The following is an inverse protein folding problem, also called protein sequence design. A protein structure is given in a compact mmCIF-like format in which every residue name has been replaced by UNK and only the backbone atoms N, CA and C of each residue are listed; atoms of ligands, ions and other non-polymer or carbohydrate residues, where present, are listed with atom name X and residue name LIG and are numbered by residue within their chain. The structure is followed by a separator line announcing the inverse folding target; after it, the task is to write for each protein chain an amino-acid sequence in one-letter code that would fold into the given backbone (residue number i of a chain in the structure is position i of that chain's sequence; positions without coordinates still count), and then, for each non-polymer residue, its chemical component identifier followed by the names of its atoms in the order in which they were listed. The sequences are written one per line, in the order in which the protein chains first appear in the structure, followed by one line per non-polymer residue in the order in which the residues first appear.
data_IF_754069304641
#
_entry.id   IF_754069304641
#
_cell.length_a   1.000
_cell.length_b   1.000
_cell.length_c   1.000
_cell.angle_alpha   90.00
_cell.angle_beta   90.00
_cell.angle_gamma   90.00
#
_symmetry.space_group_name_H-M   'P 1'
#
loop_
_entity.id
_entity.type
_entity.pdbx_description
1 polymer ?
#
# COMPACT_ATOMS: atom_id res chain seq x y z
N UNK A 1 34.73 3.09 11.20
CA UNK A 1 34.25 2.03 10.98
C UNK A 1 33.52 1.45 9.83
N UNK A 2 33.20 0.67 9.34
CA UNK A 2 33.07 0.38 8.50
C UNK A 2 31.65 -0.21 8.68
N UNK A 3 30.19 -0.11 8.40
CA UNK A 3 29.08 -0.01 9.00
C UNK A 3 28.83 -0.97 7.76
N UNK A 4 28.48 -2.40 7.73
CA UNK A 4 27.61 -3.04 6.54
C UNK A 4 26.36 -3.18 7.12
N UNK A 5 25.68 -2.58 6.06
CA UNK A 5 24.14 -3.25 6.07
C UNK A 5 23.22 -2.07 6.52
N UNK A 6 22.37 -1.57 6.16
CA UNK A 6 21.40 -0.63 6.45
C UNK A 6 21.38 -0.44 8.28
N UNK A 7 21.29 -1.87 9.01
CA UNK A 7 20.99 -1.74 10.40
C UNK A 7 22.48 -0.64 10.60
N UNK A 8 23.69 -1.15 10.65
CA UNK A 8 24.82 -0.19 10.63
C UNK A 8 25.06 0.93 10.32
N UNK A 9 24.41 1.27 9.57
CA UNK A 9 24.09 2.75 9.14
C UNK A 9 23.46 3.41 10.08
N UNK A 10 22.31 3.14 10.30
CA UNK A 10 21.28 3.65 11.27
C UNK A 10 21.80 3.89 12.85
N UNK A 11 23.21 2.57 13.39
CA UNK A 11 23.71 2.68 14.56
C UNK A 11 24.56 3.95 14.72
N UNK A 12 25.12 3.89 13.02
CA UNK A 12 26.25 4.83 12.99
C UNK A 12 25.37 6.48 13.18
N UNK A 13 24.50 6.43 12.31
CA UNK A 13 23.45 7.72 12.70
C UNK A 13 23.46 8.02 14.23
N UNK A 14 22.50 7.54 14.66
CA UNK A 14 22.41 7.45 16.30
C UNK A 14 23.37 7.98 17.05
N UNK A 15 24.67 7.45 17.11
CA UNK A 15 25.81 7.78 17.72
C UNK A 15 26.22 9.00 17.45
N UNK A 16 25.93 9.74 16.20
CA UNK A 16 26.07 10.90 15.79
C UNK A 16 25.45 12.05 15.76
N UNK A 17 24.32 11.87 16.57
CA UNK A 17 23.27 12.52 17.05
C UNK A 17 24.23 13.55 17.55
N UNK A 18 23.66 14.99 17.65
CA UNK A 18 23.68 16.28 18.36
C UNK A 18 22.79 16.02 19.92
N UNK A 19 23.68 16.55 20.76
CA UNK A 19 23.04 16.53 21.99
C UNK A 19 22.10 17.70 22.27
N UNK A 20 21.69 18.65 20.87
CA UNK A 20 20.71 19.63 21.27
C UNK A 20 19.18 19.05 21.34
N UNK A 21 18.62 17.90 21.75
CA UNK A 21 17.36 17.11 21.88
C UNK A 21 16.00 17.21 21.26
N UNK A 22 16.76 18.29 20.03
CA UNK A 22 15.49 18.43 19.15
C UNK A 22 15.16 17.51 18.47
N UNK A 23 16.29 16.22 17.93
CA UNK A 23 16.29 15.30 17.41
C UNK A 23 16.30 14.26 18.05
N UNK A 24 15.17 13.14 19.09
CA UNK A 24 15.32 11.99 19.54
C UNK A 24 14.86 10.45 18.61
N UNK A 25 15.92 9.72 18.88
CA UNK A 25 15.82 8.68 18.87
C UNK A 25 14.35 8.22 19.67
N UNK A 26 13.40 7.54 19.34
CA UNK A 26 12.50 7.01 20.16
C UNK A 26 12.11 5.68 20.35
N UNK A 27 12.54 4.81 19.17
CA UNK A 27 12.53 3.67 19.29
C UNK A 27 13.63 3.01 18.14
N UNK A 28 14.22 1.73 18.20
CA UNK A 28 14.73 0.68 17.32
C UNK A 28 13.84 0.27 16.60
N UNK A 29 13.83 -0.56 15.43
CA UNK A 29 13.18 -1.09 14.83
C UNK A 29 14.09 -2.41 14.02
N UNK A 30 15.22 -2.55 14.32
CA UNK A 30 16.17 -2.64 13.52
C UNK A 30 16.37 -4.45 12.62
N UNK A 31 15.98 -4.82 13.33
CA UNK A 31 15.46 -6.35 12.92
C UNK A 31 14.34 -6.94 12.39
N UNK A 32 13.28 -6.39 11.58
CA UNK A 32 12.32 -6.46 10.44
C UNK A 32 13.05 -6.18 8.68
N UNK A 33 12.19 -6.40 8.19
CA UNK A 33 12.99 -6.37 6.30
C UNK A 33 13.09 -5.24 6.31
N UNK A 34 12.95 -4.13 6.70
CA UNK A 34 13.26 -2.75 6.38
C UNK A 34 13.79 -1.70 7.73
N UNK A 35 14.95 -1.90 8.21
CA UNK A 35 15.84 -1.41 9.76
C UNK A 35 15.16 0.31 9.03
N UNK A 36 14.47 0.52 10.43
CA UNK A 36 14.25 2.08 11.06
C UNK A 36 14.74 2.16 12.32
N UNK A 37 14.99 3.70 12.43
CA UNK A 37 14.65 4.45 13.69
C UNK A 37 13.74 5.32 13.43
N UNK A 38 12.71 4.95 14.72
CA UNK A 38 11.81 6.44 14.88
C UNK A 38 12.41 7.40 15.59
N UNK A 39 12.06 8.24 15.25
CA UNK A 39 12.52 9.67 15.68
C UNK A 39 11.48 10.42 16.02
N UNK A 40 11.46 11.59 16.96
CA UNK A 40 10.63 12.83 17.06
C UNK A 40 11.65 14.21 16.89
N UNK A 41 11.64 15.03 16.02
CA UNK A 41 11.80 16.44 15.79
C UNK A 41 10.53 17.37 16.16
N UNK A 42 11.33 18.05 17.11
CA UNK A 42 10.05 19.44 16.85
C UNK A 42 8.43 18.95 17.59
N UNK A 43 8.28 17.68 18.16
CA UNK A 43 6.72 17.27 17.90
C UNK A 43 6.33 16.21 17.07
N UNK A 44 6.99 16.26 15.90
CA UNK A 44 6.89 15.72 14.75
C UNK A 44 7.55 14.01 15.42
N UNK A 45 6.41 13.43 14.86
CA UNK A 45 7.32 11.46 14.24
C UNK A 45 7.61 11.63 13.48
N UNK A 46 9.00 10.81 13.00
CA UNK A 46 9.14 9.83 11.51
C UNK A 46 9.93 9.13 11.61
N UNK A 47 9.89 8.15 10.63
CA UNK A 47 10.92 7.10 10.30
C UNK A 47 11.47 7.30 9.77
N UNK A 48 13.11 7.27 9.69
CA UNK A 48 14.45 6.93 9.31
C UNK A 48 14.53 5.61 8.46
N UNK A 49 15.04 5.51 7.28
CA UNK A 49 15.25 4.12 6.77
C UNK A 49 16.68 4.42 5.84
N UNK A 50 17.56 3.38 5.82
CA UNK A 50 18.50 3.82 4.70
C UNK A 50 18.67 2.36 3.47
N UNK A 51 18.78 3.37 2.70
CA UNK A 51 18.78 2.69 1.22
C UNK A 51 17.38 1.85 0.96
N UNK A 52 16.52 2.42 1.21
CA UNK A 52 15.35 2.08 0.96
C UNK A 52 14.53 3.23 -0.23
N UNK A 53 14.97 2.31 -1.32
CA UNK A 53 14.79 4.10 -2.14
C UNK A 53 13.23 2.91 -3.09
N UNK A 54 13.03 1.93 -3.05
CA UNK A 54 11.67 1.10 -3.83
C UNK A 54 10.47 2.35 -3.53
N UNK A 55 10.08 2.67 -2.33
CA UNK A 55 9.16 3.30 -1.72
C UNK A 55 9.06 4.78 -1.99
N UNK A 56 10.30 5.05 -3.15
CA UNK A 56 10.08 6.18 -3.56
C UNK A 56 9.16 6.36 -4.96
N UNK A 57 9.41 5.20 -5.26
CA UNK A 57 8.33 4.98 -6.95
C UNK A 57 7.24 5.01 -6.64
N UNK A 58 6.37 4.17 -5.27
CA UNK A 58 4.80 4.00 -4.55
C UNK A 58 4.71 5.48 -4.18
N UNK A 59 5.68 6.50 -3.67
CA UNK A 59 5.69 7.78 -3.35
C UNK A 59 5.06 8.06 -4.48
N UNK A 60 5.64 8.06 -5.73
CA UNK A 60 5.36 8.83 -6.93
C UNK A 60 4.44 8.52 -7.56
N UNK A 61 4.18 7.09 -7.27
CA UNK A 61 2.71 6.64 -8.21
C UNK A 61 1.73 7.21 -7.80
N UNK A 62 1.68 7.28 -6.31
CA UNK A 62 0.14 7.50 -5.57
C UNK A 62 0.55 9.02 -5.54
N UNK A 63 1.54 9.70 -5.60
CA UNK A 63 1.14 11.58 -5.72
C UNK A 63 0.48 11.61 -7.57
N UNK A 64 1.32 11.14 -8.53
CA UNK A 64 0.51 11.02 -9.76
C UNK A 64 -1.08 10.79 -9.74
N UNK A 65 -1.68 9.95 -9.20
CA UNK A 65 -2.72 9.23 -9.13
C UNK A 65 -3.37 10.27 -8.09
N UNK A 66 -3.08 10.84 -7.04
CA UNK A 66 -3.54 12.37 -6.13
C UNK A 66 -3.91 13.34 -7.35
N UNK A 67 -2.54 13.53 -7.89
CA UNK A 67 -2.72 14.96 -9.16
C UNK A 67 -3.84 14.77 -10.25
N UNK A 68 -4.01 13.62 -10.58
CA UNK A 68 -4.78 13.40 -11.65
C UNK A 68 -6.37 13.97 -11.37
N UNK A 69 -6.65 13.09 -10.34
CA UNK A 69 -8.51 13.02 -9.60
C UNK A 69 -7.80 14.02 -8.25
N UNK A 70 -8.83 15.91 -8.18
CA UNK A 70 -8.74 15.50 -7.28
C UNK A 70 -9.95 15.55 -5.82
N UNK A 71 -10.74 14.44 -6.05
CA UNK A 71 -11.41 13.91 -5.33
C UNK A 71 -10.79 12.32 -4.79
N UNK A 72 -9.87 12.05 -5.33
CA UNK A 72 -9.07 11.05 -4.75
C UNK A 72 -8.57 11.22 -2.92
N UNK A 73 -7.94 12.24 -2.59
CA UNK A 73 -6.86 12.51 -1.90
C UNK A 73 -7.77 12.81 -0.75
N UNK A 74 -9.14 13.38 -0.80
CA UNK A 74 -10.20 13.62 -0.07
C UNK A 74 -11.12 11.85 0.33
N UNK A 75 -11.35 11.44 -0.24
CA UNK A 75 -11.84 9.70 -0.48
C UNK A 75 -11.31 8.70 0.69
N UNK A 76 -9.54 8.95 0.39
CA UNK A 76 -8.51 8.32 1.06
C UNK A 76 -8.38 8.43 2.49
N UNK A 77 -8.50 9.88 2.76
CA UNK A 77 -8.75 10.65 4.24
C UNK A 77 -9.88 10.03 4.62
N UNK A 78 -11.34 10.26 3.90
CA UNK A 78 -12.05 9.59 4.61
C UNK A 78 -12.51 8.01 5.07
N UNK A 79 -12.14 7.38 3.88
CA UNK A 79 -11.45 5.69 3.89
C UNK A 79 -11.05 5.35 5.37
N UNK A 80 -9.70 5.99 5.12
CA UNK A 80 -8.64 5.64 6.34
C UNK A 80 -9.44 6.38 7.70
N UNK A 81 -9.67 7.21 7.57
CA UNK A 81 -10.89 7.78 9.16
C UNK A 81 -11.96 6.63 9.31
N UNK A 82 -12.65 6.34 8.48
CA UNK A 82 -13.78 4.88 8.76
C UNK A 82 -12.89 3.62 9.15
N UNK A 83 -11.91 3.34 8.70
CA UNK A 83 -11.57 2.10 9.05
C UNK A 83 -10.42 2.23 10.34
N UNK A 84 -10.27 3.40 10.77
CA UNK A 84 -9.82 3.39 12.46
C UNK A 84 -10.56 3.98 12.96
N UNK A 85 -12.08 4.45 12.98
CA UNK A 85 -13.12 4.27 13.62
C UNK A 85 -13.65 2.85 14.12
N UNK A 86 -13.61 2.10 12.73
CA UNK A 86 -14.25 0.68 12.70
C UNK A 86 -13.32 -0.29 13.79
N UNK A 87 -11.73 -0.07 14.10
CA UNK A 87 -10.95 -0.71 14.51
C UNK A 87 -10.40 -1.89 13.34
N UNK A 88 -9.94 -1.16 12.01
CA UNK A 88 -9.96 -1.93 11.00
C UNK A 88 -8.59 -1.72 10.16
N UNK A 89 -7.76 -0.86 11.06
CA UNK A 89 -6.78 0.10 10.64
C UNK A 89 -5.23 -0.06 11.13
N UNK A 90 -4.43 -0.47 10.70
CA UNK A 90 -3.00 -0.69 11.25
C UNK A 90 -1.99 -2.39 11.17
N UNK A 91 -1.72 -1.92 10.67
CA UNK A 91 -0.17 -3.45 10.54
C UNK A 91 0.31 -3.62 11.86
N UNK A 92 -0.03 -2.80 12.71
CA UNK A 92 0.84 -3.55 14.33
C UNK A 92 -0.17 -3.94 14.84
N UNK A 93 -1.76 -3.88 14.62
CA UNK A 93 -2.60 -4.71 14.82
C UNK A 93 -3.44 -5.71 13.94
N UNK A 94 -2.48 -6.46 13.01
CA UNK A 94 -3.33 -7.21 12.47
C UNK A 94 -3.82 -6.79 11.14
N UNK A 95 -4.17 -5.66 10.62
CA UNK A 95 -5.29 -4.96 9.84
C UNK A 95 -4.49 -4.36 8.48
N UNK A 96 -5.02 -3.77 7.52
CA UNK A 96 -4.48 -3.25 6.78
C UNK A 96 -3.52 -1.85 7.20
N UNK A 97 -2.75 -1.26 5.82
CA UNK A 97 -1.76 -0.14 6.63
C UNK A 97 -2.58 1.00 5.95
N UNK A 98 -2.20 2.04 5.44
CA UNK A 98 -2.59 3.44 5.40
C UNK A 98 -2.32 3.04 3.99
N UNK A 99 -1.35 2.63 3.18
CA UNK A 99 -0.86 2.61 2.06
C UNK A 99 -1.41 1.46 1.33
N UNK A 100 -1.91 0.28 1.71
CA UNK A 100 -3.33 -0.56 1.41
C UNK A 100 -4.11 -0.09 1.37
N UNK A 101 -5.00 0.49 1.78
CA UNK A 101 -6.22 1.67 1.71
C UNK A 101 -6.19 2.47 0.63
N UNK A 102 -4.85 3.02 0.37
CA UNK A 102 -4.71 4.46 -0.77
C UNK A 102 -5.01 3.46 -1.57
N UNK A 103 -4.21 2.38 -1.69
CA UNK A 103 -3.87 1.19 -2.94
C UNK A 103 -5.79 0.98 -3.51
N UNK A 104 -6.65 0.14 -2.65
CA UNK A 104 -7.97 -0.54 -2.30
C UNK A 104 -8.54 1.10 -2.96
N UNK A 105 -8.60 2.13 -2.66
CA UNK A 105 -9.67 3.27 -3.29
C UNK A 105 -8.90 3.23 -4.48
N UNK A 106 -7.52 3.64 -5.11
CA UNK A 106 -6.93 3.93 -6.36
C UNK A 106 -7.50 2.64 -6.79
N UNK A 107 -7.72 1.39 -6.70
CA UNK A 107 -8.36 0.08 -7.87
C UNK A 107 -9.59 0.15 -7.84
N UNK A 108 -10.61 0.74 -6.97
CA UNK A 108 -11.85 0.90 -6.87
C UNK A 108 -12.12 2.25 -8.00
N UNK A 109 -11.54 3.45 -8.26
CA UNK A 109 -11.77 4.43 -8.85
C UNK A 109 -11.19 3.96 -10.44
N UNK A 110 -9.67 3.06 -10.49
CA UNK A 110 -9.63 2.55 -11.66
C UNK A 110 -10.61 1.74 -12.41
N UNK A 111 -11.50 0.52 -11.53
CA UNK A 111 -12.97 -0.17 -12.15
C UNK A 111 -14.04 0.59 -12.29
N UNK A 112 -14.04 1.40 -11.80
CA UNK A 112 -15.51 2.15 -12.29
C UNK A 112 -14.73 3.25 -13.76
N UNK A 113 -13.90 3.59 -13.80
CA UNK A 113 -13.20 4.08 -14.60
C UNK A 113 -13.09 5.66 -14.53
N UNK A 114 -12.74 6.00 -13.32
CA UNK A 114 -12.29 7.59 -13.06
C UNK A 114 -10.97 7.48 -12.65
N UNK A 115 -10.07 6.55 -12.79
CA UNK A 115 -8.74 6.42 -12.97
C UNK A 115 -8.47 5.66 -13.64
N UNK A 116 -6.79 6.01 -14.82
CA UNK A 116 -6.67 5.42 -15.62
C UNK A 116 -5.41 4.21 -14.95
N UNK A 117 -5.25 3.44 -15.52
CA UNK A 117 -3.99 2.48 -15.06
C UNK A 117 -2.39 3.30 -16.18
N UNK A 118 -2.08 3.39 -15.06
CA UNK A 118 -0.57 4.07 -15.38
C UNK A 118 0.47 3.39 -15.41
N UNK A 119 0.23 1.80 -15.40
CA UNK A 119 1.38 0.74 -15.42
C UNK A 119 1.21 0.01 -16.80
N UNK A 120 -0.03 0.10 -17.57
CA UNK A 120 -0.21 -0.89 -18.49
C UNK A 120 0.44 -0.38 -19.38
N UNK A 121 1.31 -1.68 -20.77
CA UNK A 121 1.49 -1.23 -21.76
C UNK A 121 2.93 -0.23 -21.85
N UNK A 122 3.05 -0.35 -21.01
CA UNK A 122 4.85 0.17 -21.16
C UNK A 122 5.91 -0.48 -21.04
N UNK A 123 6.87 -0.32 -21.85
CA UNK A 123 8.13 -0.71 -21.88
C UNK A 123 8.59 -0.97 -20.46
N UNK A 124 9.19 -2.18 -19.76
CA UNK A 124 9.80 -2.19 -18.44
C UNK A 124 10.40 -1.22 -18.42
N UNK A 125 10.69 -0.60 -16.83
CA UNK A 125 12.12 0.11 -16.05
C UNK A 125 12.20 -0.52 -15.45
N UNK A 126 13.31 -1.22 -15.42
CA UNK A 126 14.48 -2.20 -13.93
C UNK A 126 14.57 -1.30 -12.89
N UNK A 127 14.60 -1.08 -12.06
CA UNK A 127 15.30 -0.70 -11.32
C UNK A 127 15.84 -2.34 -9.66
N UNK A 128 16.96 -2.00 -9.90
CA UNK A 128 17.83 -3.01 -8.81
C UNK A 128 17.92 -2.39 -7.61
N UNK A 129 17.17 -3.00 -6.64
CA UNK A 129 17.83 -2.94 -5.30
C UNK A 129 17.98 -4.46 -4.55
N UNK A 130 19.25 -4.09 -4.05
CA UNK A 130 19.23 -5.06 -2.86
C UNK A 130 19.74 -6.49 -3.91
N UNK A 131 19.83 -6.35 -4.79
CA UNK A 131 19.79 -8.03 -5.82
C UNK A 131 18.71 -8.81 -6.37
N UNK A 132 17.58 -7.72 -6.19
CA UNK A 132 16.25 -7.51 -7.01
C UNK A 132 15.95 -6.60 -7.76
N UNK A 133 15.43 -7.42 -9.14
CA UNK A 133 14.86 -6.43 -9.86
C UNK A 133 13.38 -6.12 -9.69
N UNK A 134 12.91 -4.54 -9.96
CA UNK A 134 11.36 -4.17 -9.93
C UNK A 134 11.36 -3.53 -11.08
N UNK A 135 10.04 -3.68 -11.81
CA UNK A 135 9.66 -3.00 -12.68
C UNK A 135 9.38 -1.39 -11.96
N UNK A 136 9.91 -0.39 -11.82
CA UNK A 136 9.11 0.31 -11.58
C UNK A 136 8.10 1.99 -13.10
N UNK A 137 7.87 0.98 -14.07
CA UNK A 137 7.42 1.67 -14.95
C UNK A 137 6.14 2.51 -14.88
N UNK A 138 5.47 3.72 -14.75
CA UNK A 138 4.32 4.16 -14.72
C UNK A 138 4.65 5.83 -15.42
N UNK A 139 3.43 5.73 -15.89
CA UNK A 139 3.12 7.24 -16.90
C UNK A 139 3.15 8.14 -15.95
N UNK A 140 3.91 9.88 -16.42
CA UNK A 140 3.67 10.75 -15.30
C UNK A 140 2.80 11.50 -15.69
N UNK A 141 2.02 11.06 -16.66
CA UNK A 141 0.71 11.76 -17.13
C UNK A 141 -0.20 11.15 -17.93
N UNK A 142 -1.30 11.72 -18.42
CA UNK A 142 -2.69 10.91 -19.39
C UNK A 142 -2.79 11.63 -20.11
N UNK A 143 -3.19 10.93 -21.11
CA UNK A 143 -3.74 10.64 -22.35
C UNK A 143 -5.14 11.18 -22.29
N UNK A 144 -5.54 9.81 -22.04
CA UNK A 144 -6.99 9.14 -21.71
C UNK A 144 -7.62 10.35 -21.44
N UNK A 145 -9.18 10.06 -21.36
CA UNK A 145 -10.40 11.30 -20.89
C UNK A 145 -10.76 10.34 -19.76
N UNK A 146 -10.73 10.65 -18.95
CA UNK A 146 -11.62 10.55 -17.45
C UNK A 146 -13.02 10.44 -16.87
N UNK A 147 -13.79 9.98 -16.52
CA UNK A 147 -14.89 10.30 -16.56
C UNK A 147 -15.34 10.92 -15.33
N UNK A 148 -15.67 12.02 -14.95
CA UNK A 148 -15.48 12.93 -13.77
C UNK A 148 -16.85 12.76 -13.27
N UNK A 149 -18.06 12.52 -13.97
CA UNK A 149 -19.71 12.31 -13.52
C UNK A 149 -19.71 10.79 -12.73
N UNK A 150 -18.75 10.08 -12.90
CA UNK A 150 -18.10 8.91 -11.68
C UNK A 150 -18.48 9.53 -10.09
N UNK A 151 -19.06 8.72 -9.50
CA UNK A 151 -19.04 9.51 -8.21
C UNK A 151 -18.59 8.55 -7.44
N UNK A 152 -17.42 8.81 -6.93
CA UNK A 152 -16.87 7.80 -6.16
C UNK A 152 -16.79 8.63 -4.32
N UNK A 153 -17.42 7.34 -3.45
CA UNK A 153 -17.72 7.37 -2.15
C UNK A 153 -17.38 6.08 -1.39
N UNK A 154 -17.13 6.33 -0.29
CA UNK A 154 -16.75 4.98 0.80
C UNK A 154 -17.65 4.23 0.90
N UNK A 155 -19.22 4.26 0.54
CA UNK A 155 -20.41 3.62 0.15
C UNK A 155 -20.03 2.95 -1.04
N UNK A 156 -19.34 3.32 -2.38
CA UNK A 156 -19.48 2.96 -3.35
C UNK A 156 -17.86 1.87 -3.73
N UNK A 157 -17.29 2.33 -2.57
CA UNK A 157 -15.73 1.52 -2.30
C UNK A 157 -16.45 -0.09 -1.90
N UNK A 158 -17.14 0.09 -0.77
CA UNK A 158 -17.67 -0.54 0.58
C UNK A 158 -18.37 -1.17 -0.36
N UNK A 159 -19.32 -1.15 -1.44
CA UNK A 159 -20.16 -2.27 -2.22
C UNK A 159 -19.36 -2.96 -3.25
N UNK A 160 -18.11 -2.40 -3.81
CA UNK A 160 -17.58 -2.74 -4.77
C UNK A 160 -16.61 -3.87 -3.94
N UNK A 161 -16.02 -3.50 -3.19
CA UNK A 161 -15.34 -5.11 -2.37
C UNK A 161 -16.47 -6.10 -1.75
N UNK A 162 -17.23 -5.68 -1.12
CA UNK A 162 -18.66 -6.57 -1.01
C UNK A 162 -18.91 -7.29 -2.14
N UNK A 163 -19.26 -6.76 -3.40
CA UNK A 163 -19.36 -7.24 -4.54
C UNK A 163 -18.62 -8.83 -4.67
N UNK A 164 -19.70 -9.60 -5.59
CA UNK A 164 -18.99 -11.16 -5.63
C UNK A 164 -18.04 -11.17 -7.01
N UNK A 165 -18.30 -10.27 -7.59
CA UNK A 165 -17.46 -10.04 -8.62
C UNK A 165 -16.07 -9.86 -8.34
N UNK A 166 -15.67 -9.20 -6.86
CA UNK A 166 -14.10 -9.48 -6.31
C UNK A 166 -13.83 -11.13 -6.32
N UNK A 167 -14.49 -11.70 -6.08
CA UNK A 167 -13.99 -13.28 -5.67
C UNK A 167 -12.78 -13.30 -4.82
N UNK A 168 -12.98 -12.75 -3.58
CA UNK A 168 -11.96 -12.93 -2.72
C UNK A 168 -11.24 -14.54 -2.59
N UNK A 169 -10.07 -14.38 -2.08
CA UNK A 169 -9.21 -15.58 -2.32
C UNK A 169 -8.64 -16.31 -3.31
N UNK A 170 -9.37 -15.84 -4.77
CA UNK A 170 -9.05 -16.56 -6.13
C UNK A 170 -8.65 -14.94 -6.53
N UNK A 171 -9.05 -13.94 -6.41
CA UNK A 171 -8.36 -12.93 -6.62
C UNK A 171 -7.65 -12.05 -6.48
N UNK A 172 -6.54 -11.16 -7.16
CA UNK A 172 -5.63 -10.36 -6.36
C UNK A 172 -5.70 -8.57 -6.87
N UNK A 173 -6.14 -7.83 -6.15
CA UNK A 173 -6.41 -6.50 -6.20
C UNK A 173 -4.72 -5.99 -6.84
N UNK A 174 -5.09 -5.38 -7.83
CA UNK A 174 -3.71 -4.80 -8.36
C UNK A 174 -3.45 -3.67 -9.43
N UNK A 175 -3.27 -2.58 -9.07
CA UNK A 175 -3.60 -1.14 -9.08
C UNK A 175 -2.18 -1.43 -10.61
N UNK A 176 -0.95 -1.62 -10.53
CA UNK A 176 -0.15 -1.51 -11.89
C UNK A 176 -1.25 -2.54 -12.93
N UNK A 177 -2.11 -3.34 -12.75
CA UNK A 177 -2.81 -4.46 -13.73
C UNK A 177 -4.02 -3.22 -14.21
N UNK A 178 -4.45 -2.55 -13.07
CA UNK A 178 -5.95 -1.82 -13.26
C UNK A 178 -7.38 -2.78 -13.05
N UNK A 179 -6.51 -4.07 -12.93
CA UNK A 179 -7.76 -5.15 -13.09
C UNK A 179 -7.57 -6.00 -11.84
N UNK A 180 -8.46 -7.02 -11.60
CA UNK A 180 -8.38 -8.05 -11.16
C UNK A 180 -7.33 -9.44 -11.57
N UNK A 181 -6.34 -9.54 -10.92
CA UNK A 181 -5.45 -10.55 -11.38
C UNK A 181 -6.33 -11.95 -10.61
N UNK A 182 -6.07 -13.30 -11.67
CA UNK A 182 -6.17 -14.40 -10.87
C UNK A 182 -4.67 -15.07 -10.40
N UNK A 183 -4.44 -15.88 -9.76
CA UNK A 183 -3.27 -16.30 -8.74
C UNK A 183 -2.07 -16.79 -9.98
N UNK A 184 -2.94 -17.13 -11.01
CA UNK A 184 -1.85 -17.49 -12.45
C UNK A 184 -1.31 -16.34 -12.69
N UNK A 185 -1.81 -15.11 -12.69
CA UNK A 185 -1.17 -14.18 -13.29
C UNK A 185 -0.19 -13.53 -12.29
N UNK A 186 0.12 -13.83 -11.03
CA UNK A 186 0.67 -13.07 -10.13
C UNK A 186 2.19 -14.67 -9.52
N UNK A 187 2.43 -15.29 -10.21
CA UNK A 187 3.47 -15.91 -9.60
C UNK A 187 4.27 -15.91 -8.89
N UNK A 188 4.79 -14.94 -8.60
CA UNK A 188 5.68 -14.76 -7.35
C UNK A 188 4.71 -13.52 -6.14
N UNK A 189 3.92 -13.39 -6.44
CA UNK A 189 2.73 -13.49 -5.13
C UNK A 189 2.55 -14.14 -3.94
N UNK A 190 3.45 -14.05 -2.51
CA UNK A 190 2.92 -14.19 -1.32
C UNK A 190 1.52 -15.06 -1.20
N UNK A 191 0.58 -16.25 -1.74
CA UNK A 191 -0.62 -16.01 -1.68
C UNK A 191 -0.51 -16.47 -0.51
N UNK A 192 -2.14 -16.52 0.20
CA UNK A 192 -2.33 -16.99 0.88
C UNK A 192 -3.42 -18.03 1.15
N UNK A 193 -2.88 -19.10 0.66
CA UNK A 193 -3.31 -20.42 -0.44
C UNK A 193 -3.91 -21.37 0.07
N UNK A 194 -4.00 -21.77 1.65
CA UNK A 194 -4.75 -22.64 2.14
C UNK A 194 -6.33 -22.63 2.26
N UNK A 195 -6.91 -23.92 2.19
CA UNK A 195 -8.28 -23.97 2.54
C UNK A 195 -9.10 -23.12 3.88
N UNK A 196 -8.27 -22.27 4.56
CA UNK A 196 -8.91 -22.00 6.03
C UNK A 196 -8.59 -20.12 5.01
N UNK A 197 -8.13 -19.62 4.01
CA UNK A 197 -8.21 -18.13 3.47
C UNK A 197 -9.13 -17.94 2.94
N UNK A 198 -10.21 -18.74 2.63
CA UNK A 198 -11.67 -18.28 1.70
C UNK A 198 -12.28 -16.65 2.06
N UNK A 199 -11.89 -16.34 3.00
CA UNK A 199 -12.05 -14.71 3.17
C UNK A 199 -11.08 -13.76 2.92
N UNK A 200 -9.73 -14.49 2.45
CA UNK A 200 -8.59 -13.36 2.14
C UNK A 200 -8.90 -12.34 1.29
N UNK A 201 -8.59 -11.11 1.43
CA UNK A 201 -8.40 -9.95 0.29
C UNK A 201 -6.77 -10.25 -0.21
N UNK A 202 -6.87 -10.73 -1.04
CA UNK A 202 -5.29 -10.49 -1.61
C UNK A 202 -4.08 -8.60 -2.38
N UNK A 203 -3.91 -8.38 -2.24
CA UNK A 203 -3.58 -6.74 -2.94
C UNK A 203 -1.89 -6.93 -2.70
N UNK A 204 -1.68 -6.67 -4.29
CA UNK A 204 -0.33 -6.55 -5.02
C UNK A 204 0.38 -5.45 -4.31
N UNK A 205 1.39 -5.14 -4.14
CA UNK A 205 2.17 -4.18 -4.10
C UNK A 205 2.89 -3.83 -5.44
N UNK A 206 2.39 -2.53 -6.58
CA UNK A 206 2.14 -2.39 -7.80
C UNK A 206 4.08 -2.31 -7.99
N UNK A 207 4.96 -2.00 -7.37
CA UNK A 207 6.51 -1.76 -7.53
C UNK A 207 7.03 -2.77 -6.82
N UNK A 208 6.66 -4.12 -6.13
CA UNK A 208 7.11 -5.33 -5.42
C UNK A 208 6.13 -6.40 -5.80
N UNK A 209 5.62 -7.16 -6.74
CA UNK A 209 4.98 -8.04 -7.00
C UNK A 209 5.24 -9.19 -6.37
N UNK A 210 5.96 -9.37 -5.31
CA UNK A 210 6.42 -10.68 -4.53
C UNK A 210 5.19 -10.41 -3.55
N UNK A 211 5.33 -9.15 -3.31
CA UNK A 211 4.43 -9.05 -2.11
C UNK A 211 2.96 -8.55 -1.97
N UNK A 212 2.29 -9.40 -1.11
CA UNK A 212 0.76 -9.44 -0.90
C UNK A 212 0.62 -8.27 0.68
N UNK A 213 0.15 -7.38 0.19
CA UNK A 213 -0.29 -6.24 1.34
C UNK A 213 -1.22 -6.43 2.76
N UNK A 214 -1.67 -7.43 2.78
CA UNK A 214 -2.89 -8.28 3.30
C UNK A 214 -2.39 -9.40 4.24
N UNK A 215 -0.92 -10.25 3.89
CA UNK A 215 -0.21 -10.63 4.47
C UNK A 215 -0.55 -11.12 6.01
N UNK A 216 -0.58 -9.50 6.40
CA UNK A 216 -0.22 -9.12 8.02
C UNK A 216 -1.84 -9.50 8.70
N UNK A 217 -2.75 -10.15 8.18
CA UNK A 217 -3.88 -9.71 8.40
C UNK A 217 -4.35 -11.55 8.91
N UNK A 218 -5.09 -11.47 9.90
CA UNK A 218 -5.25 -13.20 10.35
C UNK A 218 -6.60 -13.31 9.68
N UNK A 219 -7.24 -14.22 9.82
CA UNK A 219 -8.91 -14.78 9.85
C UNK A 219 -9.52 -14.14 10.25
N UNK A 220 -9.38 -13.81 11.22
CA UNK A 220 -10.88 -13.11 12.11
C UNK A 220 -10.48 -11.59 12.05
N UNK A 221 -9.61 -10.99 11.40
CA UNK A 221 -9.24 -9.59 11.06
C UNK A 221 -10.33 -9.76 9.81
N UNK A 222 -9.71 -10.51 8.74
CA UNK A 222 -10.17 -10.57 7.28
C UNK A 222 -12.55 -10.49 7.55
N UNK A 223 -12.41 -11.50 8.47
CA UNK A 223 -14.18 -11.78 8.73
C UNK A 223 -14.36 -10.40 9.14
N UNK A 224 -13.87 -9.69 10.03
CA UNK A 224 -14.31 -8.17 10.35
C UNK A 224 -14.20 -7.29 9.91
N UNK A 225 -13.32 -7.66 8.97
CA UNK A 225 -12.82 -6.48 7.88
C UNK A 225 -13.81 -6.76 7.16
N UNK A 226 -14.76 -7.22 6.62
CA UNK A 226 -15.75 -7.76 5.39
C UNK A 226 -16.94 -7.19 6.55
N UNK A 227 -17.05 -7.56 7.34
CA UNK A 227 -18.44 -7.40 8.21
C UNK A 227 -18.30 -5.97 8.56
N UNK A 228 -16.87 -4.77 8.57
CA UNK A 228 -17.23 -3.90 8.24
C UNK A 228 -17.82 -2.84 6.72
N UNK A 229 -17.04 -3.73 5.99
CA UNK A 229 -17.29 -3.34 4.33
C UNK A 229 -18.62 -3.68 4.01
N UNK A 230 -19.60 -4.84 4.57
CA UNK A 230 -20.93 -4.85 4.53
C UNK A 230 -22.04 -3.96 5.24
N UNK A 231 -21.39 -3.66 6.35
CA UNK A 231 -22.63 -2.30 6.70
C UNK A 231 -22.05 -1.06 6.22
N UNK A 232 -20.77 -0.52 5.57
CA UNK A 232 -20.45 0.50 4.87
C UNK A 232 -20.91 0.61 3.61
N UNK A 233 -21.31 -0.30 3.07
CA UNK A 233 -22.26 -0.67 1.91
C UNK A 233 -23.74 -0.49 2.07
N UNK A 234 -24.02 -0.48 2.86
CA UNK A 234 -25.55 -0.32 3.41
C UNK A 234 -26.26 1.41 3.40
#
# INVERSE_FOLDING_TARGET
EHFKGADGVLRAFERHLPPTGKLVVVEKVLTCRVPILKLKLGGIECDLSCNNLLPLFNTALLATYASLDSRLAPLVVEVKSWAKAQGIHGARDGYLSSYAFTLLVIFYAQSEGALPCLQSDLEPMWWVDHGRAFNVAMRSSQQEEMDAEIELSLQGLARFFSSHDVEWSRRVVSVRAGRLLSAAECPHLKFLSDREWDTALHIEDPMDESRNLSDVMGLKHFDHFREQLSRAAL
#
